data_IF_878707126662
#
_entry.id   IF_878707126662
#
_cell.length_a   1.000
_cell.length_b   1.000
_cell.length_c   1.000
_cell.angle_alpha   90.00
_cell.angle_beta   90.00
_cell.angle_gamma   90.00
#
_symmetry.space_group_name_H-M   'P 1'
#
loop_
_entity.id
_entity.type
_entity.pdbx_description
1 polymer ?
#
# COMPACT_ATOMS: atom_id res chain seq x y z
N UNK A 1 -8.82 5.98 -3.00
CA UNK A 1 -8.02 4.54 -3.09
C UNK A 1 -7.12 4.19 -5.03
N UNK A 2 -6.23 4.31 -5.05
CA UNK A 2 -5.70 4.68 -6.12
C UNK A 2 -4.88 3.17 -6.61
N UNK A 3 -5.28 2.24 -7.59
CA UNK A 3 -4.73 1.12 -8.10
C UNK A 3 -4.23 0.90 -8.76
N UNK A 4 -2.47 0.79 -8.96
CA UNK A 4 -1.40 0.94 -9.69
C UNK A 4 -2.03 -0.25 -10.82
N UNK A 5 -2.41 -1.31 -10.29
CA UNK A 5 -2.51 -2.32 -11.50
C UNK A 5 -3.53 -2.01 -12.69
N UNK A 6 -4.66 -1.11 -12.09
CA UNK A 6 -5.62 -0.57 -13.68
C UNK A 6 -4.44 0.61 -14.04
N UNK A 7 -4.66 0.72 -15.39
CA UNK A 7 -4.00 1.24 -16.37
C UNK A 7 -4.13 2.88 -15.88
N UNK A 8 -4.88 3.64 -14.74
CA UNK A 8 -5.50 4.46 -14.71
C UNK A 8 -3.92 5.21 -14.05
N UNK A 9 -2.92 5.38 -14.99
CA UNK A 9 -1.85 6.31 -14.86
C UNK A 9 -1.69 7.62 -14.15
N UNK A 10 -2.98 8.37 -14.92
CA UNK A 10 -3.22 9.73 -14.74
C UNK A 10 -3.62 10.29 -13.14
N UNK A 11 -4.30 9.19 -12.15
CA UNK A 11 -4.46 9.35 -10.90
C UNK A 11 -3.68 9.20 -9.57
N UNK A 12 -2.28 8.66 -10.18
CA UNK A 12 -1.18 8.89 -9.18
C UNK A 12 -0.71 10.02 -9.32
N UNK A 13 -1.75 10.45 -8.20
CA UNK A 13 -1.30 11.85 -7.78
C UNK A 13 -0.09 12.81 -7.85
N UNK A 14 0.12 13.76 -8.71
CA UNK A 14 1.18 14.47 -8.90
C UNK A 14 2.50 14.67 -7.70
N UNK A 15 1.19 14.71 -6.24
CA UNK A 15 1.94 15.01 -5.21
C UNK A 15 2.66 13.57 -4.41
N UNK A 16 2.28 12.24 -5.01
CA UNK A 16 3.21 10.99 -4.62
C UNK A 16 4.27 10.95 -5.44
N UNK A 17 3.99 11.15 -6.91
CA UNK A 17 5.35 11.58 -7.91
C UNK A 17 6.29 12.07 -7.42
N UNK A 18 5.72 13.54 -7.09
CA UNK A 18 6.78 14.35 -6.46
C UNK A 18 7.49 14.08 -5.47
N UNK A 19 6.86 13.45 -4.47
CA UNK A 19 7.44 12.71 -3.07
C UNK A 19 8.38 11.82 -3.15
N UNK A 20 7.85 10.61 -4.38
CA UNK A 20 8.62 9.20 -4.25
C UNK A 20 8.73 8.97 -5.21
N UNK A 21 8.96 9.57 -6.56
CA UNK A 21 9.45 9.48 -8.01
C UNK A 21 8.86 8.69 -8.52
N UNK A 22 8.69 8.16 -9.92
CA UNK A 22 8.03 7.48 -11.09
C UNK A 22 7.81 5.86 -10.53
N UNK A 23 6.42 6.06 -10.40
CA UNK A 23 5.45 4.73 -10.10
C UNK A 23 5.65 3.69 -11.46
N UNK A 24 6.43 2.69 -11.22
CA UNK A 24 6.63 2.03 -12.35
C UNK A 24 5.33 0.90 -12.23
N UNK A 25 4.63 0.45 -13.39
CA UNK A 25 3.81 -0.37 -13.09
C UNK A 25 4.04 -1.51 -12.08
N UNK A 26 4.85 -2.39 -11.62
CA UNK A 26 5.28 -3.28 -11.17
C UNK A 26 6.63 -2.33 -10.27
N UNK A 27 5.70 -1.57 -9.11
CA UNK A 27 6.72 -0.95 -7.91
C UNK A 27 7.09 -1.94 -6.78
N UNK A 28 8.58 -3.02 -6.68
CA UNK A 28 8.46 -3.61 -5.45
C UNK A 28 8.38 -2.37 -4.25
N UNK A 29 7.47 -3.16 -3.29
CA UNK A 29 7.69 -2.87 -1.79
C UNK A 29 8.67 -2.45 -1.07
N UNK A 30 9.93 -3.51 -1.50
CA UNK A 30 11.22 -3.79 -0.87
C UNK A 30 11.78 -2.47 -1.35
N UNK A 31 12.26 -2.21 -2.61
CA UNK A 31 12.57 -1.14 -3.14
C UNK A 31 12.26 0.31 -2.64
N UNK A 32 10.76 0.33 -2.55
CA UNK A 32 10.03 1.35 -2.39
C UNK A 32 10.65 1.92 -0.29
N UNK A 33 10.22 0.76 0.34
CA UNK A 33 10.31 0.49 1.61
C UNK A 33 11.73 1.13 1.98
N UNK A 34 12.94 0.19 1.50
CA UNK A 34 14.37 0.93 1.50
C UNK A 34 14.81 2.39 1.25
N UNK A 35 14.06 3.03 0.19
CA UNK A 35 14.00 4.53 -0.09
C UNK A 35 13.51 5.18 0.77
N UNK A 36 12.42 4.76 1.49
CA UNK A 36 11.83 5.55 2.55
C UNK A 36 12.53 5.44 3.67
N UNK A 37 13.25 4.10 3.88
CA UNK A 37 14.14 4.31 5.63
C UNK A 37 15.15 4.97 5.16
N UNK A 38 16.06 5.03 4.05
CA UNK A 38 16.75 5.91 3.75
C UNK A 38 16.83 7.48 4.23
N UNK A 39 15.52 7.95 3.15
CA UNK A 39 14.92 9.29 3.79
C UNK A 39 14.29 9.66 5.19
N UNK A 40 14.63 8.27 6.12
CA UNK A 40 14.29 8.85 7.53
C UNK A 40 12.63 8.29 7.45
N UNK A 41 11.96 8.28 6.37
CA UNK A 41 10.51 7.93 6.58
C UNK A 41 10.20 6.58 7.12
N UNK A 42 9.35 5.98 7.99
CA UNK A 42 8.48 4.84 8.73
C UNK A 42 7.66 4.49 8.19
N UNK A 43 6.94 3.11 7.52
CA UNK A 43 5.89 2.36 7.34
C UNK A 43 5.44 1.38 8.44
N UNK A 44 4.45 1.48 8.98
CA UNK A 44 4.16 0.73 9.59
C UNK A 44 2.91 0.00 9.21
N UNK A 45 3.62 -1.62 9.26
CA UNK A 45 2.04 -2.81 8.77
C UNK A 45 1.05 -2.44 10.01
N UNK A 46 -0.14 -2.44 9.30
CA UNK A 46 -1.21 -2.34 9.97
C UNK A 46 -2.45 -3.33 9.54
N UNK A 47 -2.70 -4.16 10.17
CA UNK A 47 -3.45 -5.17 9.94
C UNK A 47 -4.59 -4.62 8.72
N UNK A 48 -4.96 -5.79 7.59
CA UNK A 48 -5.74 -5.77 6.77
C UNK A 48 -7.09 -6.48 6.83
N UNK A 49 -7.94 -6.31 6.94
CA UNK A 49 -9.79 -6.69 7.24
C UNK A 49 -9.48 -7.61 6.63
N UNK A 50 -10.16 -8.78 7.40
CA UNK A 50 -11.01 -10.15 6.18
C UNK A 50 -12.00 -9.66 5.55
N UNK A 51 -11.85 -9.83 4.23
CA UNK A 51 -11.30 -11.49 3.70
C UNK A 51 -9.82 -10.96 3.04
N UNK A 52 -9.30 -9.79 2.97
CA UNK A 52 -8.19 -9.18 2.22
C UNK A 52 -7.27 -9.66 2.74
N UNK A 53 -6.80 -10.17 3.94
CA UNK A 53 -5.62 -10.11 5.19
C UNK A 53 -5.13 -11.14 4.32
N UNK A 54 -4.98 -12.41 4.14
CA UNK A 54 -4.18 -13.25 2.83
C UNK A 54 -3.70 -12.77 1.81
N UNK A 55 -4.38 -11.70 1.08
CA UNK A 55 -3.93 -11.56 -0.21
C UNK A 55 -3.32 -10.43 -0.22
N UNK A 56 -3.40 -9.34 0.80
CA UNK A 56 -3.02 -7.57 0.95
C UNK A 56 -2.42 -7.95 2.33
N UNK A 57 -1.30 -7.26 2.46
CA UNK A 57 -0.03 -6.70 3.55
C UNK A 57 -0.42 -4.61 3.48
N UNK A 58 -0.86 -4.28 4.18
CA UNK A 58 -0.81 -2.52 4.08
C UNK A 58 -0.04 -2.08 5.69
N UNK A 59 0.62 -1.14 4.94
CA UNK A 59 1.49 -0.44 5.52
C UNK A 59 1.16 1.12 5.47
N UNK A 60 1.18 1.12 7.03
CA UNK A 60 0.81 3.40 6.90
C UNK A 60 1.62 4.26 7.23
N UNK A 61 1.27 5.05 6.80
CA UNK A 61 2.95 6.41 7.02
C UNK A 61 2.10 7.41 7.92
N UNK A 62 2.64 7.79 9.41
CA UNK A 62 1.78 8.45 10.23
C UNK A 62 2.05 9.86 9.50
N UNK A 63 3.27 10.47 9.09
CA UNK A 63 3.13 12.05 8.92
C UNK A 63 2.12 12.32 8.11
N UNK A 64 2.16 11.24 6.89
CA UNK A 64 1.68 11.94 5.55
C UNK A 64 0.04 11.05 5.72
N UNK A 65 -0.32 10.45 6.43
CA UNK A 65 -1.28 9.95 6.41
C UNK A 65 -2.16 8.77 4.81
N UNK A 66 -0.37 8.06 4.79
CA UNK A 66 -0.35 7.25 3.46
C UNK A 66 -0.91 5.77 3.69
N UNK A 67 -1.37 5.25 3.01
CA UNK A 67 -1.40 3.71 3.15
C UNK A 67 -0.98 2.84 2.26
N UNK A 68 -0.31 2.05 2.37
CA UNK A 68 0.44 1.21 0.88
C UNK A 68 0.24 -0.24 0.91
N UNK A 69 -0.67 -0.64 -0.12
CA UNK A 69 -1.54 -2.09 0.09
C UNK A 69 -0.40 -2.52 -0.73
N UNK A 70 0.22 -4.20 -0.39
CA UNK A 70 1.07 -4.94 -0.99
C UNK A 70 0.74 -6.10 -1.08
N UNK A 71 0.86 -7.40 -2.48
CA UNK A 71 0.60 -7.86 -2.58
C UNK A 71 0.71 -8.84 -1.20
N UNK A 72 0.25 -10.37 -0.47
CA UNK A 72 0.48 -10.63 0.16
C UNK A 72 0.95 -12.41 -0.17
N UNK A 73 -0.44 -12.43 -0.69
CA UNK A 73 -0.68 -13.68 -1.73
C UNK A 73 -1.39 -13.84 -2.84
N UNK A 74 -0.65 -14.81 -4.13
CA UNK A 74 -1.68 -14.99 -4.93
C UNK A 74 -2.91 -15.34 -4.89
N UNK A 75 -4.33 -15.03 -4.99
CA UNK A 75 -5.52 -15.32 -4.84
C UNK A 75 -6.13 -15.08 -6.39
N UNK A 76 -6.53 -15.86 -7.23
CA UNK A 76 -6.64 -16.12 -8.42
C UNK A 76 -8.21 -15.19 -8.88
N UNK A 77 -9.03 -14.46 -7.75
CA UNK A 77 -9.58 -13.52 -8.37
C UNK A 77 -9.71 -12.42 -6.80
N UNK A 78 -8.67 -12.50 -6.21
CA UNK A 78 -8.68 -11.19 -5.08
C UNK A 78 -7.14 -10.97 -5.67
N UNK A 79 -6.07 -11.05 -6.44
CA UNK A 79 -5.34 -10.15 -6.70
C UNK A 79 -5.03 -10.35 -8.27
N UNK A 80 -4.44 -9.31 -8.71
CA UNK A 80 -4.14 -9.05 -10.32
C UNK A 80 -3.26 -9.72 -10.89
N UNK A 81 -3.52 -10.59 -11.83
CA UNK A 81 -2.78 -11.55 -12.47
C UNK A 81 -0.99 -11.22 -13.04
N UNK A 82 -0.85 -9.52 -13.45
CA UNK A 82 0.03 -8.85 -13.14
C UNK A 82 0.88 -8.45 -12.57
N UNK A 83 0.77 -8.75 -11.02
CA UNK A 83 1.03 -8.37 -10.00
C UNK A 83 1.63 -10.09 -9.57
N UNK A 84 3.23 -9.35 -8.74
CA UNK A 84 3.85 -10.44 -7.94
C UNK A 84 3.38 -10.01 -6.53
N UNK A 85 3.57 -11.45 -5.97
CA UNK A 85 3.92 -11.21 -4.39
C UNK A 85 5.47 -10.26 -3.93
N UNK A 86 4.40 -9.04 -3.20
CA UNK A 86 6.11 -8.34 -2.75
C UNK A 86 5.77 -7.19 -3.82
N UNK A 87 4.63 -6.84 -4.55
CA UNK A 87 4.15 -5.57 -5.45
C UNK A 87 3.31 -4.77 -4.94
N UNK A 88 3.21 -3.33 -4.90
CA UNK A 88 2.60 -2.43 -4.53
C UNK A 88 1.41 -2.74 -5.66
N UNK A 89 0.43 -3.23 -4.92
CA UNK A 89 -0.94 -3.26 -5.69
C UNK A 89 -1.77 -1.86 -5.27
N UNK A 90 -1.68 -1.01 -4.13
CA UNK A 90 -2.85 0.35 -4.14
C UNK A 90 -1.73 1.24 -3.20
N UNK A 91 -2.18 2.64 -3.60
CA UNK A 91 -1.70 3.86 -2.45
C UNK A 91 -3.20 4.09 -1.67
N UNK A 92 -3.12 4.10 -0.67
CA UNK A 92 -5.11 4.65 -0.03
C UNK A 92 -3.82 6.02 0.55
N UNK A 93 -4.64 7.21 0.20
CA UNK A 93 -4.44 8.74 1.19
C UNK A 93 -5.49 9.99 0.62
N UNK A 94 -6.14 10.12 1.93
CA UNK A 94 -5.75 10.36 3.01
C UNK A 94 -6.19 8.71 3.91
N UNK A 95 -5.80 8.74 4.97
CA UNK A 95 -6.09 7.51 5.99
C UNK A 95 -5.54 8.09 7.39
N UNK A 96 -6.51 8.03 7.95
CA UNK A 96 -6.39 8.89 9.20
C UNK A 96 -6.23 7.74 10.57
N UNK A 97 -5.06 8.73 11.45
CA UNK A 97 -4.69 7.80 12.51
C UNK A 97 -5.73 6.88 13.15
N UNK A 98 -7.44 7.35 13.07
CA UNK A 98 -8.51 6.98 14.06
C UNK A 98 -8.72 5.54 13.28
N UNK A 99 -9.20 5.68 11.76
CA UNK A 99 -8.71 4.56 10.80
C UNK A 99 -8.27 3.69 11.22
N UNK A 100 -6.72 3.85 11.51
CA UNK A 100 -5.76 2.50 11.60
C UNK A 100 -6.21 1.93 12.91
N UNK A 101 -6.40 2.99 13.99
CA UNK A 101 -6.57 2.03 15.52
C UNK A 101 -7.38 1.32 15.55
N UNK A 102 -8.90 1.78 14.58
CA UNK A 102 -9.71 1.18 14.29
C UNK A 102 -9.66 -0.56 13.62
N UNK A 103 -8.60 -0.17 12.96
CA UNK A 103 -8.33 -1.74 12.48
C UNK A 103 -7.80 -2.15 12.96
N UNK A 104 -6.97 -1.75 13.87
CA UNK A 104 -6.24 -2.55 14.72
C UNK A 104 -7.32 -2.78 16.13
N UNK A 105 -8.09 -2.80 16.51
CA UNK A 105 -8.94 -3.34 17.28
C UNK A 105 -9.93 -4.18 16.87
N UNK A 106 -10.29 -4.14 15.34
CA UNK A 106 -10.81 -5.04 14.70
C UNK A 106 -10.65 -6.56 14.62
N UNK A 107 -8.86 -6.65 14.23
CA UNK A 107 -8.65 -7.90 13.76
C UNK A 107 -8.18 -8.87 15.32
N UNK A 108 -8.04 -7.85 16.42
CA UNK A 108 -7.84 -8.51 17.31
C UNK A 108 -8.91 -9.46 18.16
N UNK A 109 -10.25 -9.31 17.51
CA UNK A 109 -11.88 -10.07 18.45
C UNK A 109 -12.28 -10.67 17.27
#
# INVERSE_FOLDING_TARGET
>A
MHRLAYRDCTLVNNVLRARYGRFTPRLRFEKLHRLLTRRGVRLHEIPEPSPNGPYFRTFWQPDSQVALSVIGTYGEYSTPENLRVGDVYSVQAPMAAEEVEWRKVRVAG
#
